data_IF_566092709593
#
_entry.id   IF_566092709593
#
_cell.length_a   1.000
_cell.length_b   1.000
_cell.length_c   1.000
_cell.angle_alpha   90.00
_cell.angle_beta   90.00
_cell.angle_gamma   90.00
#
_symmetry.space_group_name_H-M   'P 1'
#
loop_
_entity.id
_entity.type
_entity.pdbx_description
1 polymer ?
#
# COMPACT_ATOMS: atom_id res chain seq x y z
N UNK A 1 28.26 13.57 13.21
CA UNK A 1 27.17 14.15 12.85
C UNK A 1 26.20 13.33 12.64
N UNK A 2 25.39 12.53 12.90
CA UNK A 2 25.24 11.20 12.45
C UNK A 2 23.28 11.77 11.86
N UNK A 3 23.48 11.65 10.04
CA UNK A 3 22.05 11.52 9.54
C UNK A 3 21.01 10.20 10.29
N UNK A 4 20.28 10.77 11.40
CA UNK A 4 19.06 9.95 11.74
C UNK A 4 18.40 9.32 10.24
N UNK A 5 18.08 7.65 10.05
CA UNK A 5 17.26 7.68 9.02
C UNK A 5 15.98 8.05 9.14
N UNK A 6 15.44 8.98 8.19
CA UNK A 6 13.88 9.18 8.26
C UNK A 6 12.92 8.14 8.20
N UNK A 7 12.31 7.94 9.97
CA UNK A 7 11.41 6.91 10.03
C UNK A 7 10.37 7.38 9.17
N UNK A 8 10.04 6.90 8.43
CA UNK A 8 8.72 6.79 7.45
C UNK A 8 7.64 6.05 7.94
N UNK A 9 6.35 6.66 9.03
CA UNK A 9 5.40 6.22 9.49
C UNK A 9 4.73 5.60 8.51
N UNK A 10 4.84 4.24 8.04
CA UNK A 10 4.23 3.47 7.18
C UNK A 10 2.64 3.18 7.90
N UNK A 11 1.71 3.44 7.01
CA UNK A 11 0.60 2.16 7.17
C UNK A 11 1.73 1.01 6.87
N UNK A 12 1.32 0.40 7.80
CA UNK A 12 1.94 -1.23 7.82
C UNK A 12 1.30 -1.92 6.99
N UNK A 13 1.84 -2.02 5.75
CA UNK A 13 1.56 -2.55 4.65
C UNK A 13 1.80 -2.06 2.99
N UNK A 14 1.75 -1.27 2.85
CA UNK A 14 2.18 -0.54 1.58
C UNK A 14 3.90 -0.71 1.65
N UNK A 15 4.02 -1.58 0.57
CA UNK A 15 5.49 -2.33 0.35
C UNK A 15 6.36 -0.93 -0.19
N UNK A 16 6.87 -0.93 0.71
CA UNK A 16 8.11 0.47 0.80
C UNK A 16 9.11 -0.48 -0.12
N UNK A 17 9.90 -0.60 -1.08
CA UNK A 17 11.03 -1.02 -1.21
C UNK A 17 11.73 -0.09 -1.16
N UNK A 18 12.23 0.21 0.42
CA UNK A 18 13.41 0.86 0.85
C UNK A 18 13.84 0.38 2.61
N UNK A 19 13.79 -0.45 2.59
CA UNK A 19 15.31 -0.86 3.55
C UNK A 19 15.90 -2.05 2.96
N UNK A 20 17.11 -1.73 2.76
CA UNK A 20 18.43 -2.57 2.88
C UNK A 20 18.96 -2.70 4.02
N UNK A 21 17.97 -4.13 4.99
CA UNK A 21 18.97 -4.55 5.73
C UNK A 21 17.53 -5.76 5.77
N UNK A 22 18.66 -7.27 5.68
CA UNK A 22 18.39 -8.38 6.18
C UNK A 22 17.54 -8.53 7.41
N UNK A 23 16.24 -9.21 7.39
CA UNK A 23 16.20 -10.49 8.00
C UNK A 23 15.10 -11.00 7.52
N UNK A 24 15.92 -12.18 7.91
CA UNK A 24 15.02 -13.62 7.50
C UNK A 24 13.91 -14.04 8.61
N UNK A 25 12.60 -14.02 9.00
CA UNK A 25 11.80 -15.01 9.55
C UNK A 25 10.58 -15.63 8.24
N UNK A 26 11.43 -17.21 8.37
CA UNK A 26 10.27 -18.11 8.04
C UNK A 26 9.95 -18.76 9.23
N UNK A 27 8.40 -18.69 9.42
CA UNK A 27 7.69 -19.36 10.18
C UNK A 27 6.96 -20.11 9.67
N UNK A 28 6.71 -21.66 9.73
CA UNK A 28 5.70 -22.66 8.78
C UNK A 28 3.67 -22.56 9.22
N UNK A 29 3.54 -22.25 8.06
CA UNK A 29 2.16 -22.24 7.99
C UNK A 29 1.49 -23.79 8.06
N UNK A 30 0.86 -23.99 9.68
CA UNK A 30 0.03 -24.96 9.99
C UNK A 30 -1.75 -24.75 9.24
N UNK A 31 -1.87 -26.29 8.53
CA UNK A 31 -3.09 -26.01 7.89
C UNK A 31 -3.77 -26.93 8.85
N UNK A 32 -5.04 -26.31 8.99
CA UNK A 32 -5.91 -27.17 10.22
C UNK A 32 -7.69 -27.22 9.82
N UNK A 33 -7.74 -27.79 8.13
CA UNK A 33 -9.15 -27.65 8.49
C UNK A 33 -9.87 -28.51 9.25
N UNK A 34 -11.61 -27.64 9.59
CA UNK A 34 -12.49 -28.98 9.76
C UNK A 34 -13.64 -27.85 9.27
N UNK A 35 -14.30 -28.83 8.24
CA UNK A 35 -15.79 -28.65 7.87
C UNK A 35 -17.10 -28.83 9.26
N UNK A 36 -17.72 -27.80 9.13
CA UNK A 36 -18.72 -28.37 9.95
C UNK A 36 -19.81 -27.95 9.23
N UNK A 37 -20.59 -28.72 8.37
CA UNK A 37 -22.17 -28.71 8.25
C UNK A 37 -22.83 -28.92 8.86
N UNK A 38 -23.92 -27.95 9.57
CA UNK A 38 -25.36 -27.97 10.21
C UNK A 38 -26.24 -27.78 9.61
N UNK A 39 -27.13 -28.32 8.84
CA UNK A 39 -28.31 -28.16 8.28
C UNK A 39 -29.07 -27.75 9.56
N UNK A 40 -30.20 -26.48 9.17
CA UNK A 40 -31.36 -26.36 10.13
C UNK A 40 -32.02 -25.85 9.51
N UNK A 41 -33.67 -26.62 10.06
CA UNK A 41 -34.83 -26.54 9.63
C UNK A 41 -35.32 -25.03 9.44
N UNK A 42 -36.11 -24.78 8.70
CA UNK A 42 -37.19 -23.46 8.33
C UNK A 42 -38.03 -23.48 9.68
N UNK A 43 -38.51 -22.54 10.26
CA UNK A 43 -39.21 -22.16 11.50
C UNK A 43 -39.77 -20.38 10.98
N UNK A 44 -40.81 -20.18 9.97
CA UNK A 44 -41.35 -18.98 9.72
C UNK A 44 -41.69 -18.41 11.30
N UNK A 45 -41.18 -17.08 11.53
CA UNK A 45 -41.35 -16.03 13.00
C UNK A 45 -41.67 -14.49 11.91
N UNK A 46 -42.00 -14.31 12.39
CA UNK A 46 -43.10 -12.85 11.79
C UNK A 46 -42.09 -11.67 12.21
N UNK A 47 -41.72 -11.23 11.27
CA UNK A 47 -40.60 -10.03 10.94
C UNK A 47 -41.14 -8.86 11.76
N UNK A 48 -39.53 -8.97 13.24
CA UNK A 48 -39.76 -8.04 13.97
C UNK A 48 -38.54 -6.99 13.26
N UNK A 49 -38.40 -6.19 12.79
CA UNK A 49 -37.68 -4.90 12.37
C UNK A 49 -36.31 -5.11 12.86
N UNK A 50 -35.56 -5.14 12.05
CA UNK A 50 -34.26 -5.70 12.41
C UNK A 50 -34.38 -4.06 12.91
N UNK A 51 -33.57 -4.22 14.28
CA UNK A 51 -32.70 -3.21 14.98
C UNK A 51 -31.13 -3.01 14.13
N UNK A 52 -30.97 -2.09 13.47
CA UNK A 52 -29.70 -1.73 13.28
C UNK A 52 -28.65 -2.26 13.96
N UNK A 53 -28.16 -3.49 13.84
CA UNK A 53 -27.00 -4.53 14.83
C UNK A 53 -25.99 -3.56 14.43
N UNK A 54 -25.20 -2.98 15.52
CA UNK A 54 -24.47 -1.83 15.14
C UNK A 54 -23.26 -2.68 13.86
N UNK A 55 -22.62 -2.68 13.54
CA UNK A 55 -21.61 -3.73 12.49
C UNK A 55 -20.20 -3.47 13.65
N UNK A 56 -19.92 -4.95 13.31
CA UNK A 56 -18.45 -5.42 14.37
C UNK A 56 -17.46 -4.88 13.44
N UNK A 57 -16.49 -4.40 13.73
CA UNK A 57 -15.25 -3.81 13.39
C UNK A 57 -14.44 -5.35 12.27
N UNK A 58 -14.91 -6.46 12.39
CA UNK A 58 -14.22 -7.72 12.13
C UNK A 58 -15.26 -8.04 10.82
N UNK A 59 -17.02 -7.69 10.83
CA UNK A 59 -17.64 -7.61 9.93
C UNK A 59 -16.83 -6.53 9.48
N UNK A 60 -16.97 -5.25 9.30
CA UNK A 60 -16.65 -4.40 8.70
C UNK A 60 -15.36 -4.62 7.26
N UNK A 61 -14.02 -4.97 8.42
CA UNK A 61 -13.17 -5.13 7.65
C UNK A 61 -13.05 -6.94 6.74
N UNK A 62 -14.06 -8.03 7.44
CA UNK A 62 -14.16 -8.95 6.27
C UNK A 62 -15.36 -8.36 4.84
N UNK A 63 -16.20 -7.83 5.22
CA UNK A 63 -16.29 -6.76 3.88
C UNK A 63 -15.76 -6.20 2.56
N UNK A 64 -14.81 -5.46 4.01
CA UNK A 64 -13.76 -4.71 3.20
C UNK A 64 -13.34 -5.23 2.01
N UNK A 65 -12.21 -6.70 3.09
CA UNK A 65 -11.72 -7.19 1.98
C UNK A 65 -12.17 -8.03 0.72
N UNK A 66 -13.70 -8.64 1.38
CA UNK A 66 -13.87 -9.36 -0.23
C UNK A 66 -14.55 -8.07 -1.05
N UNK A 67 -15.17 -7.12 -1.09
CA UNK A 67 -15.31 -6.06 -1.80
C UNK A 67 -13.60 -5.49 -2.63
N UNK A 68 -12.21 -5.20 -1.96
CA UNK A 68 -10.75 -5.21 -2.98
C UNK A 68 -11.08 -6.25 -3.56
N UNK A 69 -11.31 -7.84 -2.77
CA UNK A 69 -10.39 -8.68 -3.81
C UNK A 69 -11.29 -9.05 -5.21
N UNK A 70 -12.60 -8.34 -5.26
CA UNK A 70 -13.83 -8.05 -6.42
C UNK A 70 -13.25 -7.55 -7.88
N UNK A 71 -11.99 -6.20 -6.82
CA UNK A 71 -11.63 -4.94 -7.80
C UNK A 71 -10.25 -5.37 -8.63
N UNK A 72 -10.87 -4.90 -9.92
CA UNK A 72 -9.06 -5.11 -11.06
C UNK A 72 -8.40 -4.08 -10.94
N UNK A 73 -8.54 -3.08 -10.12
CA UNK A 73 -7.59 -1.95 -10.29
C UNK A 73 -8.30 -0.78 -8.98
N UNK A 74 -7.22 0.10 -8.63
CA UNK A 74 -6.88 1.13 -8.35
C UNK A 74 -6.54 2.16 -8.08
N UNK A 75 -6.53 3.53 -7.74
CA UNK A 75 -5.58 4.79 -7.75
C UNK A 75 -5.33 4.91 -6.12
N UNK A 76 -4.38 4.82 -6.00
CA UNK A 76 -3.77 5.27 -4.33
C UNK A 76 -3.11 6.84 -4.41
N UNK A 77 -3.10 7.58 -3.83
CA UNK A 77 -2.50 8.91 -3.58
C UNK A 77 -1.89 9.00 -2.04
N UNK A 78 -0.17 9.01 -1.91
CA UNK A 78 -0.18 9.56 -0.39
C UNK A 78 0.41 10.10 -0.45
N UNK A 79 0.08 11.25 0.80
CA UNK A 79 1.05 12.25 1.37
C UNK A 79 1.75 11.82 2.78
N UNK A 80 3.21 11.94 2.58
CA UNK A 80 3.74 12.39 3.93
C UNK A 80 4.35 13.24 4.29
N UNK A 81 3.77 14.01 5.67
CA UNK A 81 4.84 15.27 5.78
C UNK A 81 5.26 14.59 7.33
N UNK A 82 6.86 14.96 7.44
CA UNK A 82 7.53 15.09 8.60
C UNK A 82 8.32 16.44 8.83
N UNK A 83 7.62 16.91 10.12
CA UNK A 83 8.76 17.50 10.94
C UNK A 83 10.01 17.35 10.89
N UNK A 84 10.62 16.44 10.77
CA UNK A 84 12.06 15.86 10.86
C UNK A 84 12.83 16.21 10.06
N UNK A 85 12.38 16.06 8.22
CA UNK A 85 12.68 16.29 7.08
C UNK A 85 12.24 17.47 6.51
N UNK A 86 12.46 18.04 5.96
CA UNK A 86 12.72 19.98 4.88
C UNK A 86 12.19 19.11 3.85
N UNK A 87 10.89 18.32 3.54
CA UNK A 87 10.35 17.78 2.43
C UNK A 87 9.02 16.84 2.73
N UNK A 88 8.12 17.01 2.16
CA UNK A 88 6.92 16.21 1.45
C UNK A 88 7.27 15.14 0.72
N UNK A 89 6.38 13.90 1.39
CA UNK A 89 6.61 12.60 0.26
C UNK A 89 5.37 12.93 -0.68
N UNK A 90 5.34 12.52 -1.74
CA UNK A 90 4.04 12.42 -2.53
C UNK A 90 4.34 10.74 -3.22
N UNK A 91 3.32 9.85 -3.12
CA UNK A 91 3.29 9.09 -3.96
C UNK A 91 1.93 8.77 -4.78
N UNK A 92 2.16 8.42 -6.03
CA UNK A 92 0.98 8.71 -6.59
C UNK A 92 1.13 6.89 -7.14
N UNK A 93 0.12 6.05 -7.19
CA UNK A 93 0.06 4.49 -7.47
C UNK A 93 -1.20 4.49 -8.90
N UNK A 94 -1.06 3.53 -9.52
CA UNK A 94 -2.07 2.89 -10.89
C UNK A 94 -1.92 1.88 -10.18
N UNK A 95 -2.84 0.81 -9.91
CA UNK A 95 -2.74 -0.31 -9.31
C UNK A 95 -3.73 -1.07 -10.55
N UNK A 96 -2.65 -2.35 -11.01
CA UNK A 96 -3.61 -3.11 -11.45
C UNK A 96 -2.91 -4.65 -11.11
N UNK A 97 -4.26 -5.75 -11.71
CA UNK A 97 -3.77 -7.02 -10.97
C UNK A 97 -2.68 -7.54 -11.83
N UNK A 98 -2.19 -7.26 -12.65
CA UNK A 98 -0.58 -7.91 -12.98
C UNK A 98 0.40 -6.32 -13.27
N UNK A 99 -0.27 -5.16 -13.38
CA UNK A 99 0.62 -4.28 -14.09
C UNK A 99 -0.06 -3.06 -13.16
N UNK A 100 1.28 -2.07 -13.14
CA UNK A 100 0.75 -1.14 -12.23
C UNK A 100 2.00 0.01 -12.58
N UNK A 101 1.53 1.29 -12.38
CA UNK A 101 2.87 2.33 -12.06
C UNK A 101 3.01 2.97 -10.85
N UNK A 102 3.76 3.55 -10.08
CA UNK A 102 3.85 4.32 -9.06
C UNK A 102 4.88 5.01 -9.44
N UNK A 103 4.96 6.90 -9.01
CA UNK A 103 5.49 7.68 -9.08
C UNK A 103 5.56 8.54 -7.74
N UNK A 104 7.09 8.47 -7.15
CA UNK A 104 7.38 9.02 -5.91
C UNK A 104 8.17 10.77 -6.25
N UNK A 105 7.58 11.18 -5.63
CA UNK A 105 8.67 12.83 -5.32
C UNK A 105 8.94 12.63 -3.72
N UNK A 106 9.92 12.62 -3.56
CA UNK A 106 10.62 13.42 -2.41
C UNK A 106 11.57 14.83 -2.15
N UNK A 107 10.60 15.69 -1.97
CA UNK A 107 11.69 17.41 -2.52
C UNK A 107 11.46 17.57 -3.72
N UNK A 108 12.97 17.58 -4.45
CA UNK A 108 13.81 17.53 -5.46
C UNK A 108 13.96 16.11 -6.35
N UNK A 109 14.21 14.55 -5.25
CA UNK A 109 14.09 13.54 -5.97
C UNK A 109 12.77 13.26 -6.10
N UNK A 110 12.59 12.62 -7.57
CA UNK A 110 11.94 11.88 -8.13
C UNK A 110 12.07 10.61 -8.74
N UNK A 111 11.31 9.22 -8.99
CA UNK A 111 11.33 8.47 -9.35
C UNK A 111 9.77 7.97 -9.77
N UNK A 112 9.94 6.94 -10.81
CA UNK A 112 9.07 6.22 -11.28
C UNK A 112 9.25 4.83 -11.11
N UNK A 113 8.38 3.76 -11.30
CA UNK A 113 8.67 2.37 -10.75
C UNK A 113 7.14 2.28 -11.91
N UNK A 114 7.72 1.19 -13.23
CA UNK A 114 6.36 0.51 -14.20
C UNK A 114 6.81 -1.37 -13.95
N UNK A 115 5.48 -1.29 -13.81
CA UNK A 115 5.59 -2.77 -13.58
C UNK A 115 4.16 -3.61 -14.74
N UNK A 116 5.29 -4.63 -15.38
CA UNK A 116 4.36 -4.99 -16.84
C UNK A 116 4.67 -6.61 -16.72
N UNK A 117 3.26 -7.69 -17.39
CA UNK A 117 3.44 -8.78 -16.63
C UNK A 117 5.27 -9.65 -16.73
N UNK A 118 6.06 -8.88 -18.00
CA UNK A 118 7.68 -9.88 -18.03
C UNK A 118 8.76 -8.83 -17.45
N UNK A 119 8.14 -7.38 -17.22
CA UNK A 119 9.74 -6.47 -16.83
C UNK A 119 8.81 -5.48 -15.59
N UNK A 120 9.90 -5.45 -14.37
CA UNK A 120 9.76 -3.94 -13.90
C UNK A 120 10.61 -3.22 -14.53
N UNK A 121 9.94 -1.89 -14.14
CA UNK A 121 11.26 -1.07 -14.77
C UNK A 121 11.64 0.25 -13.85
N UNK A 122 12.41 0.87 -13.22
CA UNK A 122 12.58 2.12 -13.05
C UNK A 122 13.13 3.29 -13.38
N UNK A 123 13.06 4.58 -12.81
CA UNK A 123 13.94 5.65 -13.82
C UNK A 123 13.20 6.71 -12.64
N UNK A 124 14.20 7.99 -13.00
CA UNK A 124 14.43 9.00 -11.86
C UNK A 124 15.64 9.83 -12.05
N UNK A 125 14.96 11.04 -11.42
CA UNK A 125 16.42 11.99 -11.12
C UNK A 125 17.25 11.31 -9.87
N UNK A 126 18.64 11.97 -10.55
CA UNK A 126 19.90 11.09 -10.08
C UNK A 126 20.00 11.03 -8.19
N UNK A 127 19.06 11.76 -7.63
CA UNK A 127 18.70 12.31 -6.57
C UNK A 127 17.70 11.03 -6.12
N UNK A 128 16.49 10.84 -6.61
CA UNK A 128 15.84 9.90 -6.79
C UNK A 128 16.12 8.47 -7.08
N UNK A 129 17.00 8.23 -8.05
CA UNK A 129 17.72 6.54 -7.94
C UNK A 129 18.57 6.14 -6.87
N UNK A 130 19.27 7.49 -6.57
CA UNK A 130 20.22 7.64 -4.59
C UNK A 130 19.76 7.36 -3.78
N UNK A 131 18.53 8.09 -3.57
CA UNK A 131 17.76 8.38 -2.25
C UNK A 131 16.56 7.08 -2.18
N UNK A 132 15.98 7.28 -3.43
CA UNK A 132 14.74 6.05 -3.36
C UNK A 132 15.23 4.37 -3.47
N UNK A 133 16.29 4.64 -4.59
CA UNK A 133 16.13 2.82 -4.66
C UNK A 133 17.98 2.46 -4.28
N UNK A 134 18.60 3.49 -3.66
CA UNK A 134 19.98 2.99 -2.93
C UNK A 134 20.83 2.88 -4.15
N UNK A 135 20.72 3.17 -5.33
CA UNK A 135 21.58 3.55 -6.57
C UNK A 135 22.69 3.89 -6.16
N UNK A 136 24.04 3.83 -5.89
CA UNK A 136 25.30 4.42 -6.40
C UNK A 136 24.84 5.96 -7.16
N UNK A 137 26.32 6.98 -6.96
CA UNK A 137 26.40 7.88 -7.65
C UNK A 137 26.75 7.59 -8.78
N UNK A 138 27.70 6.20 -9.00
CA UNK A 138 27.94 6.13 -10.08
C UNK A 138 27.16 5.30 -10.91
N UNK A 139 26.10 4.71 -10.64
CA UNK A 139 24.78 3.82 -11.33
C UNK A 139 24.07 5.03 -11.47
N UNK A 140 23.64 6.00 -10.43
CA UNK A 140 22.83 6.84 -10.96
C UNK A 140 23.30 7.43 -12.30
N UNK A 141 24.63 8.26 -11.92
CA UNK A 141 24.97 8.75 -13.47
C UNK A 141 25.07 7.50 -14.73
N UNK A 142 24.88 6.28 -14.30
CA UNK A 142 25.38 5.54 -15.70
C UNK A 142 23.47 4.87 -16.38
N UNK A 143 22.65 5.27 -15.41
CA UNK A 143 20.90 5.22 -15.72
C UNK A 143 21.20 6.74 -16.66
N UNK A 144 21.20 7.84 -16.12
CA UNK A 144 20.85 9.15 -16.76
C UNK A 144 19.49 9.13 -17.10
N UNK A 145 19.35 8.91 -18.45
CA UNK A 145 17.82 9.42 -18.26
C UNK A 145 17.52 8.01 -19.14
N UNK A 146 17.77 7.00 -18.87
CA UNK A 146 17.17 5.53 -19.50
C UNK A 146 16.74 4.95 -18.15
N UNK A 147 15.67 3.60 -18.67
CA UNK A 147 14.94 3.24 -18.01
C UNK A 147 16.06 1.82 -17.34
N UNK A 148 15.89 1.51 -15.96
CA UNK A 148 16.36 0.46 -15.75
C UNK A 148 15.49 -0.96 -15.66
N UNK A 149 15.88 -2.15 -16.64
CA UNK A 149 14.71 -3.22 -16.81
C UNK A 149 15.13 -4.00 -15.53
N UNK A 150 14.61 -4.73 -14.80
CA UNK A 150 14.54 -6.17 -13.81
C UNK A 150 13.28 -6.97 -14.86
N UNK A 151 13.68 -8.28 -15.23
CA UNK A 151 13.37 -9.59 -15.71
C UNK A 151 12.56 -10.11 -14.85
N UNK A 152 11.30 -10.73 -15.16
CA UNK A 152 10.50 -11.68 -14.45
C UNK A 152 10.65 -12.82 -14.01
N UNK A 153 10.53 -12.55 -12.83
CA UNK A 153 11.48 -14.43 -12.35
C UNK A 153 12.44 -13.71 -11.42
N UNK A 154 12.77 -12.43 -11.48
CA UNK A 154 14.08 -12.42 -10.10
C UNK A 154 13.32 -11.61 -9.11
N UNK A 155 13.94 -11.59 -7.61
CA UNK A 155 13.57 -11.15 -6.36
C UNK A 155 13.34 -9.58 -6.65
N UNK A 156 14.18 -8.84 -7.32
CA UNK A 156 13.65 -7.17 -8.09
C UNK A 156 12.51 -7.12 -7.90
N UNK A 157 12.14 -8.35 -9.38
CA UNK A 157 10.94 -7.82 -9.67
C UNK A 157 9.74 -7.84 -9.21
N UNK A 158 10.05 -9.39 -8.44
CA UNK A 158 8.89 -9.67 -7.35
C UNK A 158 8.46 -8.79 -6.35
N UNK A 159 9.43 -8.15 -5.84
CA UNK A 159 9.66 -6.76 -4.80
C UNK A 159 8.66 -5.95 -4.97
N UNK A 160 9.08 -5.14 -6.34
CA UNK A 160 8.40 -3.99 -7.46
C UNK A 160 6.62 -4.48 -7.91
N UNK A 161 6.98 -5.94 -8.20
CA UNK A 161 5.52 -5.91 -8.66
C UNK A 161 4.13 -6.22 -7.30
N UNK A 162 5.35 -7.05 -6.19
CA UNK A 162 4.63 -6.54 -4.76
C UNK A 162 3.71 -5.32 -4.52
N UNK A 163 4.62 -4.36 -4.73
CA UNK A 163 4.24 -3.25 -3.98
C UNK A 163 3.21 -2.59 -5.19
N UNK A 164 3.42 -2.36 -6.60
CA UNK A 164 2.88 -1.46 -7.34
C UNK A 164 1.95 -2.49 -8.19
N UNK A 165 1.37 -3.32 -7.24
CA UNK A 165 -0.32 -3.91 -8.18
C UNK A 165 -1.32 -3.95 -7.05
N UNK A 166 -2.21 -4.61 -7.08
CA UNK A 166 -3.32 -4.93 -6.30
C UNK A 166 -3.55 -5.63 -5.10
N UNK A 167 -2.38 -6.64 -5.21
CA UNK A 167 -1.84 -7.02 -3.81
C UNK A 167 -1.31 -6.71 -2.80
N UNK A 168 -0.67 -4.76 -3.06
CA UNK A 168 -0.09 -4.04 -2.18
C UNK A 168 -1.65 -3.83 -1.16
N UNK A 169 -3.01 -3.95 -1.88
CA UNK A 169 -3.98 -3.03 -1.04
C UNK A 169 -4.61 -3.86 -0.25
N UNK A 170 -4.71 -4.56 0.26
CA UNK A 170 -5.16 -5.76 1.33
C UNK A 170 -4.36 -5.26 2.41
N UNK A 171 -2.91 -4.51 2.17
CA UNK A 171 -2.85 -4.31 3.14
C UNK A 171 -2.44 -3.08 4.22
N UNK A 172 -3.45 -2.34 3.50
CA UNK A 172 -4.27 -0.60 3.99
C UNK A 172 -4.69 -1.32 4.79
N UNK A 173 -5.52 -2.69 4.98
CA UNK A 173 -7.19 -3.06 6.68
C UNK A 173 -5.95 -3.02 7.76
N UNK A 174 -6.53 -3.06 8.57
CA UNK A 174 -5.64 -3.18 10.10
C UNK A 174 -6.21 -4.06 10.49
N UNK A 175 -5.38 -5.25 11.28
CA UNK A 175 -6.08 -6.15 12.08
C UNK A 175 -7.48 -5.93 12.59
N UNK A 176 -8.11 -6.82 12.77
CA UNK A 176 -9.83 -6.49 13.91
C UNK A 176 -9.31 -6.37 15.61
N UNK A 177 -8.50 -7.13 16.30
CA UNK A 177 -7.92 -7.06 17.45
C UNK A 177 -7.11 -5.25 17.56
N UNK A 178 -7.62 -4.83 18.47
CA UNK A 178 -6.96 -3.19 19.09
C UNK A 178 -8.07 -2.21 17.89
N UNK A 179 -9.05 -2.53 17.14
CA UNK A 179 -9.11 -1.58 16.18
C UNK A 179 -10.94 -1.50 16.65
N UNK A 180 -11.04 0.13 17.06
CA UNK A 180 -12.27 0.32 17.23
C UNK A 180 -13.34 0.67 15.88
N UNK A 181 -14.41 0.56 15.64
CA UNK A 181 -15.08 0.81 14.61
C UNK A 181 -16.10 1.76 14.39
N UNK A 182 -16.65 2.61 14.10
CA UNK A 182 -17.57 4.02 14.45
C UNK A 182 -18.09 3.78 13.10
N UNK A 183 -19.57 4.87 12.77
CA UNK A 183 -20.30 5.14 11.83
C UNK A 183 -20.28 6.54 11.37
N UNK A 184 -19.99 7.44 10.72
CA UNK A 184 -20.06 9.01 10.37
C UNK A 184 -20.84 8.93 9.29
N UNK A 185 -21.03 10.16 8.87
CA UNK A 185 -21.57 10.95 7.81
C UNK A 185 -20.52 12.13 6.92
N UNK A 186 -20.03 11.69 5.85
CA UNK A 186 -18.92 12.53 5.39
C UNK A 186 -19.67 13.19 4.29
N UNK A 187 -20.00 14.71 4.16
CA UNK A 187 -20.63 15.12 3.20
C UNK A 187 -21.94 14.77 2.70
N UNK A 188 -22.65 13.86 3.55
CA UNK A 188 -24.03 13.87 3.07
C UNK A 188 -23.84 11.94 2.76
N UNK A 189 -22.70 11.23 3.08
CA UNK A 189 -22.06 9.78 2.51
C UNK A 189 -21.54 9.69 4.01
N UNK A 190 -22.60 8.07 4.33
CA UNK A 190 -22.34 7.22 5.43
C UNK A 190 -21.09 6.58 5.13
N UNK A 191 -20.28 6.37 6.37
CA UNK A 191 -18.52 5.87 6.36
C UNK A 191 -18.64 5.09 7.32
N UNK A 192 -18.19 4.01 7.32
CA UNK A 192 -17.37 3.28 8.63
C UNK A 192 -15.87 4.35 8.89
N UNK A 193 -15.41 4.37 9.98
CA UNK A 193 -14.25 4.80 10.35
C UNK A 193 -13.62 3.78 11.64
N UNK A 194 -12.68 3.40 11.13
CA UNK A 194 -11.69 2.31 11.79
C UNK A 194 -10.64 3.16 12.49
N UNK A 195 -10.63 2.89 13.80
CA UNK A 195 -9.29 3.59 14.60
C UNK A 195 -8.59 2.94 15.06
N UNK A 196 -7.41 2.75 15.00
CA UNK A 196 -6.42 1.83 15.97
C UNK A 196 -5.00 2.79 16.08
N UNK A 197 -4.21 2.15 17.04
CA UNK A 197 -2.70 2.67 17.55
C UNK A 197 -2.13 1.41 17.09
N UNK A 198 -0.82 2.33 16.55
CA UNK A 198 0.38 1.27 16.83
C UNK A 198 1.29 1.63 17.74
N UNK A 199 2.18 0.65 18.67
CA UNK A 199 2.63 1.00 19.47
C UNK A 199 4.19 1.25 18.71
N UNK A 200 4.84 1.88 19.58
CA UNK A 200 6.00 2.41 19.48
C UNK A 200 7.28 1.28 19.33
N UNK A 201 7.84 0.86 19.02
CA UNK A 201 8.92 0.22 18.80
C UNK A 201 10.64 0.57 19.04
N UNK A 202 11.23 0.06 19.10
CA UNK A 202 12.82 0.94 19.19
C UNK A 202 13.41 1.65 18.23
N UNK A 203 12.76 1.48 16.83
CA UNK A 203 13.05 2.08 16.13
C UNK A 203 11.87 3.37 15.23
N UNK A 204 10.39 3.11 15.67
CA UNK A 204 9.27 3.29 15.28
C UNK A 204 8.09 4.52 16.33
N UNK A 205 8.10 5.39 15.99
CA UNK A 205 7.26 5.91 17.12
C UNK A 205 5.77 5.60 17.03
N UNK A 206 4.67 5.90 18.46
CA UNK A 206 3.74 4.85 18.38
C UNK A 206 3.08 6.27 17.57
N UNK A 207 2.46 5.36 16.54
CA UNK A 207 1.18 5.65 15.31
C UNK A 207 -0.31 5.73 16.02
N UNK A 208 -0.95 7.14 15.58
CA UNK A 208 -2.70 6.85 15.78
C UNK A 208 -3.15 6.82 14.05
N UNK A 209 -4.29 5.96 14.05
CA UNK A 209 -4.52 5.50 12.90
C UNK A 209 -5.80 5.99 12.64
N UNK A 210 -6.17 6.26 11.51
CA UNK A 210 -7.78 5.93 11.12
C UNK A 210 -8.18 5.32 9.53
N UNK A 211 -8.84 4.39 9.27
CA UNK A 211 -9.07 4.51 8.28
C UNK A 211 -10.74 4.22 7.92
N UNK A 212 -11.19 5.27 6.61
CA UNK A 212 -12.46 5.33 6.37
C UNK A 212 -12.67 4.23 5.00
N UNK A 213 -14.19 3.30 4.87
CA UNK A 213 -14.94 2.46 4.40
C UNK A 213 -15.79 3.20 4.10
N UNK A 214 -16.64 2.76 3.06
CA UNK A 214 -17.81 3.42 2.33
C UNK A 214 -18.50 2.51 3.17
N UNK A 215 -19.66 2.49 3.34
CA UNK A 215 -20.79 2.25 4.30
C UNK A 215 -22.07 2.17 3.41
N UNK A 216 -22.21 2.30 2.22
CA UNK A 216 -22.98 2.78 0.78
C UNK A 216 -22.38 1.70 -0.04
N UNK A 217 -22.80 0.55 -0.93
CA UNK A 217 -22.54 -0.43 -1.77
C UNK A 217 -21.25 -0.78 -1.94
N UNK A 218 -20.17 -1.09 -2.56
CA UNK A 218 -19.05 -2.00 -2.14
C UNK A 218 -18.29 -1.43 -0.91
N UNK A 219 -18.13 -1.84 0.17
CA UNK A 219 -17.04 -1.44 1.03
C UNK A 219 -15.69 -1.27 0.68
N UNK A 220 -15.42 -0.36 0.39
CA UNK A 220 -14.22 -0.14 0.04
C UNK A 220 -13.33 0.92 0.54
N UNK A 221 -12.18 1.29 0.96
CA UNK A 221 -11.64 1.50 1.45
C UNK A 221 -11.37 3.29 1.01
N UNK A 222 -11.48 4.30 1.13
CA UNK A 222 -11.49 5.64 0.42
C UNK A 222 -10.59 6.50 1.18
N UNK A 223 -10.34 6.74 1.97
CA UNK A 223 -8.95 7.55 2.99
C UNK A 223 -8.38 6.86 4.34
N UNK A 224 -7.23 7.25 4.20
CA UNK A 224 -6.68 6.79 5.80
C UNK A 224 -6.00 7.82 5.87
N UNK A 225 -5.65 8.16 7.64
CA UNK A 225 -5.00 8.81 7.95
C UNK A 225 -3.67 8.03 9.39
N UNK A 226 -2.37 8.51 9.18
CA UNK A 226 -1.80 8.46 10.51
C UNK A 226 -0.94 9.72 10.72
N UNK A 227 -0.62 9.51 11.90
CA UNK A 227 0.12 10.59 12.67
C UNK A 227 0.80 10.08 14.10
N UNK A 228 1.87 10.73 14.32
CA UNK A 228 2.65 10.13 15.78
C UNK A 228 3.04 11.63 16.53
N UNK A 229 3.31 11.43 17.51
CA UNK A 229 3.69 12.05 18.55
C UNK A 229 5.17 13.09 18.44
N UNK A 230 5.57 12.70 17.16
CA UNK A 230 6.51 14.18 16.52
C UNK A 230 5.85 15.08 15.69
N UNK A 231 4.48 14.98 15.46
CA UNK A 231 3.98 15.46 14.45
C UNK A 231 3.94 15.29 12.88
N UNK A 232 4.79 14.15 12.91
CA UNK A 232 4.48 13.63 10.99
C UNK A 232 2.84 13.13 11.15
N UNK A 233 2.96 13.62 9.65
CA UNK A 233 1.39 13.21 9.37
C UNK A 233 1.62 12.19 7.99
N UNK A 234 0.56 11.21 7.85
CA UNK A 234 -0.08 10.47 6.36
C UNK A 234 -1.43 10.63 5.84
N UNK A 235 -1.25 10.94 4.75
CA UNK A 235 -2.43 10.78 4.25
C UNK A 235 -2.50 9.88 2.94
N UNK A 236 -3.71 8.59 2.76
CA UNK A 236 -4.27 7.84 2.18
C UNK A 236 -5.39 8.43 1.07
N UNK A 237 -5.43 8.06 0.05
CA UNK A 237 -6.41 8.31 -0.78
C UNK A 237 -6.30 7.33 -1.67
N UNK A 238 -7.99 6.55 -1.76
CA UNK A 238 -8.05 5.43 -2.65
C UNK A 238 -9.39 5.73 -3.44
N UNK A 239 -8.90 5.49 -5.05
CA UNK A 239 -9.84 5.74 -5.71
C UNK A 239 -9.92 5.10 -7.17
N UNK A 240 -11.04 5.76 -7.84
CA UNK A 240 -10.58 4.49 -9.24
C UNK A 240 -11.03 3.16 -9.40
N UNK A 241 -11.42 2.85 -8.23
CA UNK A 241 -11.65 1.33 -7.95
C UNK A 241 -12.33 0.45 -9.28
N UNK A 242 -11.39 -0.30 -10.08
CA UNK A 242 -12.03 -1.35 -11.28
C UNK A 242 -11.78 -0.20 -12.70
N UNK A 243 -10.92 0.59 -12.60
CA UNK A 243 -11.15 1.50 -13.60
C UNK A 243 -9.95 0.31 -14.83
N UNK A 244 -9.88 0.46 -15.77
CA UNK A 244 -8.42 0.41 -16.87
C UNK A 244 -7.46 1.00 -16.17
N UNK A 245 -6.26 -0.12 -16.22
CA UNK A 245 -4.71 -0.19 -15.92
C UNK A 245 -4.10 -0.45 -16.96
N UNK A 246 -4.18 0.23 -17.68
CA UNK A 246 -2.16 0.10 -18.98
C UNK A 246 -0.99 0.76 -18.49
N UNK A 247 -0.09 -0.06 -18.87
CA UNK A 247 1.38 0.19 -18.40
C UNK A 247 2.37 -0.24 -19.37
N UNK A 248 2.37 0.61 -20.67
CA UNK A 248 3.41 0.60 -21.63
C UNK A 248 4.74 0.52 -21.03
N UNK A 249 6.01 -0.59 -21.45
CA UNK A 249 7.14 -0.42 -21.61
C UNK A 249 7.63 0.65 -21.77
N UNK A 250 9.08 1.13 -21.70
CA UNK A 250 9.63 2.23 -22.14
C UNK A 250 10.25 1.12 -23.36
N UNK A 251 10.44 1.93 -24.11
CA UNK A 251 11.37 2.08 -25.45
C UNK A 251 12.49 1.16 -25.53
N UNK A 252 12.98 0.16 -25.81
CA UNK A 252 14.19 -0.64 -25.89
C UNK A 252 15.28 0.39 -25.55
N UNK A 253 15.64 1.27 -26.98
CA UNK A 253 16.52 1.83 -26.75
C UNK A 253 16.83 3.15 -25.61
N UNK A 254 15.72 3.66 -24.46
CA UNK A 254 16.04 3.83 -24.00
C UNK A 254 15.87 3.05 -22.13
N UNK A 255 16.18 2.10 -22.21
CA UNK A 255 16.01 1.03 -21.42
C UNK A 255 17.38 0.11 -21.01
N UNK A 256 18.39 0.33 -20.08
CA UNK A 256 19.21 -0.38 -20.08
C UNK A 256 19.00 -1.62 -19.09
N UNK A 257 19.18 -3.04 -18.73
CA UNK A 257 19.07 -4.11 -17.90
C UNK A 257 20.22 -4.07 -16.85
N UNK A 258 19.46 -4.77 -15.54
CA UNK A 258 19.88 -4.50 -14.38
C UNK A 258 21.39 -4.85 -14.07
N UNK A 259 21.16 -5.85 -14.76
CA UNK A 259 22.98 -6.48 -14.96
C UNK A 259 24.00 -5.96 -16.07
N UNK A 260 23.45 -5.04 -16.83
CA UNK A 260 24.45 -4.10 -17.30
C UNK A 260 24.84 -3.01 -16.47
N UNK A 261 23.99 -2.64 -15.31
CA UNK A 261 24.14 -1.53 -14.39
C UNK A 261 24.76 -2.27 -13.50
N UNK A 262 25.21 -3.55 -13.25
CA UNK A 262 26.36 -3.68 -11.63
C UNK A 262 27.20 -4.68 -12.75
N UNK A 263 27.47 -5.15 -13.79
CA UNK A 263 28.42 -5.40 -13.92
C UNK A 263 28.99 -4.38 -14.65
#
# INVERSE_FOLDING_TARGET
MGSSPLAAVRFVGVGSVHSSSARRFGLPLTLATTALVILTCCGFTPSARPSARAETTSSVLASAKAAIAKQTSARLSLTVTSTSSSGTEKVTENLGVTEGMETIALGAATATIKVTPSYAYISGSSSGLTTIFGLSAAQAKKVGKHWVSFKAGTSQYSDFKSGVTMSSVDSVLPEAKGTKTSMADVKGTKVYVLTWTVAATSSTPKTSNTLTISAVGAALPIKGTASDAAGDHETLLLSNWGEHVSVSAPPAASTISYSQLTG
#
